data_IF_003613899486
#
_entry.id   IF_003613899486
#
_cell.length_a   1.000
_cell.length_b   1.000
_cell.length_c   1.000
_cell.angle_alpha   90.00
_cell.angle_beta   90.00
_cell.angle_gamma   90.00
#
_symmetry.space_group_name_H-M   'P 1'
#
loop_
_entity.id
_entity.type
_entity.pdbx_description
1 polymer ?
#
# COMPACT_ATOMS: atom_id res chain seq x y z
N UNK A 1 -14.52 7.91 2.96
CA UNK A 1 -14.32 8.61 1.57
C UNK A 1 -13.44 8.08 0.42
N UNK A 2 -12.08 8.49 1.60
CA UNK A 2 -10.80 8.11 0.98
C UNK A 2 -10.58 6.77 0.03
N UNK A 3 -11.60 5.71 0.13
CA UNK A 3 -11.71 4.60 -1.27
C UNK A 3 -11.67 4.87 -1.83
N UNK A 4 -13.09 5.65 -2.13
CA UNK A 4 -13.89 6.20 -3.46
C UNK A 4 -13.45 7.25 -4.08
N UNK A 5 -12.42 7.61 -5.58
CA UNK A 5 -12.32 8.70 -5.73
C UNK A 5 -12.90 8.15 -7.19
N UNK A 6 -13.05 9.35 -7.95
CA UNK A 6 -14.02 9.22 -9.25
C UNK A 6 -13.32 10.32 -10.36
N UNK A 7 -12.83 10.34 -11.05
CA UNK A 7 -12.12 11.52 -11.98
C UNK A 7 -10.92 12.54 -11.28
N UNK A 8 -10.06 11.92 -10.31
CA UNK A 8 -9.13 12.06 -9.65
C UNK A 8 -9.77 12.88 -7.79
N UNK A 9 -10.69 12.75 -8.16
CA UNK A 9 -11.72 14.15 -7.34
C UNK A 9 -12.00 12.38 -6.09
N UNK A 10 -12.40 12.90 -4.78
CA UNK A 10 -13.08 12.52 -4.01
C UNK A 10 -13.64 11.80 -3.50
N UNK A 11 -14.98 11.41 -3.35
CA UNK A 11 -16.77 11.45 -2.96
C UNK A 11 -16.75 12.11 -1.75
N UNK A 12 -18.04 13.11 -1.98
CA UNK A 12 -18.53 13.59 -1.50
C UNK A 12 -19.01 12.80 0.10
N UNK A 13 -19.72 12.98 1.55
CA UNK A 13 -20.13 12.61 2.45
C UNK A 13 -21.49 11.99 2.17
N UNK A 14 -22.26 12.83 1.29
CA UNK A 14 -23.60 13.13 0.82
C UNK A 14 -24.04 12.21 -0.24
N UNK A 15 -22.53 12.08 -1.28
CA UNK A 15 -23.18 11.40 -2.83
C UNK A 15 -22.54 9.74 -1.96
N UNK A 16 -21.36 9.73 -1.24
CA UNK A 16 -21.60 8.20 -0.35
C UNK A 16 -22.65 7.52 0.25
N UNK A 17 -22.98 8.75 1.12
CA UNK A 17 -24.50 8.46 1.48
C UNK A 17 -25.44 7.95 0.69
N UNK A 18 -25.90 8.58 0.00
CA UNK A 18 -26.84 8.29 -1.37
C UNK A 18 -26.36 7.51 -2.20
N UNK A 19 -25.47 6.62 -1.89
CA UNK A 19 -24.91 5.39 -2.92
C UNK A 19 -25.00 4.37 -2.21
N UNK A 20 -24.60 4.42 -0.59
CA UNK A 20 -24.77 3.32 0.35
C UNK A 20 -26.37 2.86 0.43
N UNK A 21 -27.17 4.37 0.70
CA UNK A 21 -28.70 4.16 0.29
C UNK A 21 -29.39 3.69 -1.15
N UNK A 22 -28.85 3.66 -1.61
CA UNK A 22 -29.70 3.26 -3.44
C UNK A 22 -28.86 1.39 -3.22
N UNK A 23 -27.92 1.41 -2.74
CA UNK A 23 -27.45 -0.23 -2.18
C UNK A 23 -28.22 -0.73 -1.46
N UNK A 24 -28.71 -0.49 -0.53
CA UNK A 24 -29.57 -1.13 0.74
C UNK A 24 -31.19 -1.26 -0.02
N UNK A 25 -31.42 -0.27 -0.55
CA UNK A 25 -32.65 -0.50 -1.43
C UNK A 25 -32.44 -1.87 -2.51
N UNK A 26 -31.15 -1.88 -3.16
CA UNK A 26 -31.18 -2.84 -4.31
C UNK A 26 -30.87 -4.34 -3.57
N UNK A 27 -30.31 -4.05 -2.32
CA UNK A 27 -30.13 -5.49 -1.50
C UNK A 27 -31.19 -6.15 -1.10
N UNK A 28 -32.35 -5.56 -0.81
CA UNK A 28 -33.54 -5.76 -0.10
C UNK A 28 -33.33 -6.08 1.59
N UNK A 29 -32.48 -5.47 1.85
CA UNK A 29 -32.23 -6.51 3.68
C UNK A 29 -31.56 -7.38 3.68
N UNK A 30 -31.22 -8.15 2.26
CA UNK A 30 -29.93 -9.18 3.05
C UNK A 30 -28.72 -9.14 3.18
N UNK A 31 -28.11 -9.71 4.00
CA UNK A 31 -26.55 -9.35 4.73
C UNK A 31 -26.17 -9.15 4.00
N UNK A 32 -25.33 -8.28 3.95
CA UNK A 32 -23.47 -7.53 3.85
C UNK A 32 -22.36 -7.02 4.57
N UNK A 33 -21.39 -7.75 4.64
CA UNK A 33 -20.77 -6.73 5.30
C UNK A 33 -20.10 -5.56 4.83
N UNK A 34 -19.87 -4.58 5.83
CA UNK A 34 -19.81 -3.38 5.57
C UNK A 34 -18.51 -3.11 4.24
N UNK A 35 -17.30 -3.65 3.90
CA UNK A 35 -16.69 -4.26 2.59
C UNK A 35 -17.39 -4.37 1.41
N UNK A 36 -18.23 -5.39 1.57
CA UNK A 36 -19.10 -5.41 0.22
C UNK A 36 -20.61 -4.46 0.28
N UNK A 37 -20.82 -3.87 1.34
CA UNK A 37 -21.45 -2.17 0.71
C UNK A 37 -20.82 -1.29 0.41
N UNK A 38 -19.47 -0.94 0.67
CA UNK A 38 -18.84 -0.24 -0.06
C UNK A 38 -18.40 -0.58 -1.46
N UNK A 39 -18.00 -1.49 -1.66
CA UNK A 39 -17.99 -2.29 -3.11
C UNK A 39 -18.62 -2.82 -3.92
N UNK A 40 -19.41 -2.97 -3.76
CA UNK A 40 -21.08 -3.01 -4.44
C UNK A 40 -21.36 -0.75 -4.60
N UNK A 41 -21.35 -0.05 -4.37
CA UNK A 41 -21.23 1.13 -4.19
C UNK A 41 -20.73 1.90 -4.92
N UNK A 42 -19.18 1.29 -4.79
CA UNK A 42 -18.03 2.56 -5.87
C UNK A 42 -18.26 1.69 -7.16
N UNK A 43 -18.66 0.06 -7.20
CA UNK A 43 -19.12 -0.47 -8.35
C UNK A 43 -20.33 0.24 -9.65
N UNK A 44 -21.19 0.54 -8.51
CA UNK A 44 -22.44 0.85 -8.89
C UNK A 44 -22.45 2.67 -8.71
N UNK A 45 -21.54 3.41 -8.10
CA UNK A 45 -21.66 4.77 -8.61
C UNK A 45 -20.52 4.99 -9.93
N UNK A 46 -19.78 3.90 -10.56
CA UNK A 46 -18.86 3.67 -11.65
C UNK A 46 -20.33 3.84 -12.69
N UNK A 47 -21.27 3.16 -13.08
CA UNK A 47 -22.02 3.58 -13.75
C UNK A 47 -22.47 4.65 -14.23
N UNK A 48 -21.56 6.22 -13.95
CA UNK A 48 -21.99 7.24 -14.16
C UNK A 48 -20.87 8.10 -15.13
N UNK A 49 -19.27 7.16 -15.17
CA UNK A 49 -18.77 7.40 -15.71
C UNK A 49 -18.38 6.22 -16.82
N UNK A 50 -18.55 5.90 -17.75
CA UNK A 50 -18.93 5.11 -19.03
C UNK A 50 -17.66 4.93 -19.82
N UNK A 51 -16.22 5.76 -19.98
CA UNK A 51 -15.82 6.36 -20.51
C UNK A 51 -13.88 5.95 -19.69
N UNK A 52 -14.30 5.55 -18.46
CA UNK A 52 -13.15 5.70 -17.19
C UNK A 52 -12.86 4.57 -17.41
N UNK A 53 -11.10 4.05 -16.79
CA UNK A 53 -10.26 3.11 -16.35
C UNK A 53 -10.88 3.20 -14.49
N UNK A 54 -11.25 1.98 -14.45
CA UNK A 54 -11.24 1.05 -13.16
C UNK A 54 -9.91 1.10 -12.74
N UNK A 55 -9.64 1.35 -11.23
CA UNK A 55 -8.24 0.92 -10.87
C UNK A 55 -8.97 0.62 -9.17
N UNK A 56 -9.09 -0.37 -9.16
CA UNK A 56 -9.87 -1.50 -8.27
C UNK A 56 -8.58 -2.46 -7.30
N UNK A 57 -8.33 -1.95 -6.21
CA UNK A 57 -7.28 -2.58 -5.17
C UNK A 57 -8.10 -4.16 -4.17
N UNK A 58 -7.89 -4.87 -4.25
CA UNK A 58 -8.01 -5.97 -3.35
C UNK A 58 -8.57 -5.74 -2.10
N UNK A 59 -9.01 -5.58 -1.49
CA UNK A 59 -9.45 -5.60 0.59
C UNK A 59 -8.12 -6.21 0.96
N UNK A 60 -8.34 -7.65 0.88
CA UNK A 60 -7.27 -8.47 1.94
C UNK A 60 -6.56 -9.43 0.83
N UNK A 61 -7.23 -10.59 -0.09
CA UNK A 61 -6.85 -11.30 -0.81
C UNK A 61 -7.50 -11.25 -2.17
N UNK A 62 -7.28 -12.23 -3.30
CA UNK A 62 -7.69 -12.11 -4.48
C UNK A 62 -8.71 -13.01 -4.40
N UNK A 63 -8.89 -14.08 -3.71
CA UNK A 63 -9.68 -15.19 -3.61
C UNK A 63 -10.80 -15.13 -2.67
N UNK A 64 -12.23 -14.87 -2.95
CA UNK A 64 -12.97 -14.53 -2.35
C UNK A 64 -13.46 -13.06 -1.45
N UNK A 65 -12.58 -12.29 -2.16
CA UNK A 65 -12.59 -10.65 -2.09
C UNK A 65 -13.70 -10.00 -2.79
N UNK A 66 -14.30 -8.78 -2.30
CA UNK A 66 -15.86 -8.39 -2.48
C UNK A 66 -15.28 -7.58 -4.16
N UNK A 67 -14.49 -7.10 -4.38
CA UNK A 67 -13.66 -6.25 -5.69
C UNK A 67 -13.48 -7.20 -6.75
N UNK A 68 -13.30 -8.89 -6.01
CA UNK A 68 -12.81 -9.94 -7.28
C UNK A 68 -14.46 -10.50 -7.94
N UNK A 69 -14.87 -9.56 -7.99
CA UNK A 69 -16.24 -9.60 -8.97
C UNK A 69 -16.32 -9.41 -10.42
N UNK A 70 -15.06 -8.72 -10.53
CA UNK A 70 -15.44 -8.37 -12.18
C UNK A 70 -15.04 -10.19 -12.24
N UNK A 71 -16.04 -9.93 -14.38
CA UNK A 71 -15.62 -11.22 -14.90
C UNK A 71 -14.47 -11.11 -16.04
N UNK A 72 -14.25 -10.04 -16.38
CA UNK A 72 -13.47 -9.14 -17.24
C UNK A 72 -12.30 -7.84 -16.81
N UNK A 73 -10.84 -8.09 -16.74
CA UNK A 73 -10.66 -6.67 -16.47
C UNK A 73 -8.93 -6.64 -17.99
N UNK A 74 -8.58 -5.80 -17.56
CA UNK A 74 -7.58 -5.41 -18.87
C UNK A 74 -5.89 -5.89 -17.91
N UNK A 75 -5.99 -5.91 -16.92
CA UNK A 75 -4.43 -6.56 -16.63
C UNK A 75 -4.77 -6.69 -14.71
N UNK A 76 -4.09 -7.64 -14.68
CA UNK A 76 -3.80 -7.98 -13.61
C UNK A 76 -2.44 -7.47 -12.99
N UNK A 77 -2.36 -6.25 -11.49
CA UNK A 77 -1.18 -6.10 -10.75
C UNK A 77 -0.58 -6.70 -9.53
N UNK A 78 0.07 -7.67 -9.57
CA UNK A 78 0.48 -8.09 -8.28
C UNK A 78 1.89 -7.24 -8.00
N UNK A 79 1.56 -6.72 -6.69
CA UNK A 79 2.58 -5.94 -6.12
C UNK A 79 3.20 -6.91 -5.53
N UNK A 80 4.36 -6.12 -4.71
CA UNK A 80 5.23 -6.84 -3.62
C UNK A 80 4.41 -7.37 -2.58
N UNK A 81 4.79 -9.32 -2.11
CA UNK A 81 4.19 -9.87 -1.54
C UNK A 81 4.91 -9.86 -0.46
N UNK A 82 4.72 -9.87 1.12
CA UNK A 82 4.93 -10.16 2.38
C UNK A 82 4.02 -10.89 3.24
N UNK A 83 4.18 -11.43 4.69
CA UNK A 83 3.85 -11.43 5.71
C UNK A 83 2.64 -10.73 5.91
N UNK A 84 1.66 -10.53 5.59
CA UNK A 84 0.33 -9.96 6.49
C UNK A 84 -0.92 -10.77 6.31
N UNK A 85 -1.87 -10.31 7.09
CA UNK A 85 -3.24 -11.17 7.20
C UNK A 85 -2.83 -12.50 7.80
N UNK A 86 -2.23 -13.05 8.06
CA UNK A 86 -1.37 -14.43 8.85
C UNK A 86 -3.12 -15.09 9.78
N UNK A 87 -3.92 -13.74 10.02
CA UNK A 87 -4.68 -14.19 11.11
C UNK A 87 -5.97 -14.90 10.50
N UNK A 88 -5.97 -14.06 9.20
CA UNK A 88 -7.32 -15.05 8.71
C UNK A 88 -6.91 -16.74 8.05
N UNK A 89 -5.79 -16.67 7.82
CA UNK A 89 -5.05 -18.05 7.50
C UNK A 89 -5.41 -19.08 8.35
N UNK A 90 -5.86 -20.38 8.00
CA UNK A 90 -5.51 -21.86 9.22
C UNK A 90 -3.92 -21.51 9.42
N UNK A 91 -4.14 -21.92 11.04
CA UNK A 91 -2.80 -21.87 12.19
C UNK A 91 -2.28 -22.42 11.15
N UNK A 92 -2.09 -23.96 10.21
CA UNK A 92 -0.95 -24.62 10.11
C UNK A 92 -0.90 -24.31 8.30
N UNK A 93 -1.05 -23.52 7.70
CA UNK A 93 -1.02 -22.82 6.18
C UNK A 93 -0.92 -21.65 6.55
N UNK A 94 -0.09 -20.58 8.28
CA UNK A 94 0.52 -19.43 7.94
C UNK A 94 1.29 -19.17 7.21
N UNK A 95 2.10 -19.12 5.98
CA UNK A 95 2.94 -18.77 5.27
C UNK A 95 3.14 -18.23 4.22
N UNK A 96 4.06 -17.45 3.89
CA UNK A 96 4.12 -16.41 2.99
C UNK A 96 3.46 -17.57 1.54
N UNK A 97 3.44 -19.00 1.25
CA UNK A 97 2.85 -19.34 -0.03
C UNK A 97 1.66 -19.57 -0.57
N UNK A 98 1.25 -19.95 1.13
CA UNK A 98 -0.27 -19.53 0.81
C UNK A 98 -1.24 -18.05 0.87
N UNK A 99 -0.14 -16.98 1.77
CA UNK A 99 -0.74 -15.85 1.21
C UNK A 99 -0.65 -15.49 -0.41
N UNK A 100 0.60 -15.48 -0.95
CA UNK A 100 0.59 -15.63 -2.42
C UNK A 100 -0.63 -16.66 -2.87
N UNK A 101 -0.63 -17.85 -3.02
CA UNK A 101 -1.76 -18.52 -3.55
C UNK A 101 -3.26 -17.48 -3.29
N UNK A 102 -3.23 -17.34 -2.48
CA UNK A 102 -4.81 -16.37 -2.05
C UNK A 102 -4.57 -15.11 -2.95
N UNK A 103 -3.60 -14.14 -3.09
CA UNK A 103 -3.50 -13.09 -4.01
C UNK A 103 -3.64 -13.38 -5.39
N UNK A 104 -2.81 -14.70 -6.07
CA UNK A 104 -3.03 -15.60 -7.40
C UNK A 104 -4.06 -16.13 -7.66
N UNK A 105 -4.81 -16.92 -7.23
CA UNK A 105 -5.01 -18.21 -7.44
C UNK A 105 -6.63 -17.55 -8.35
N UNK A 106 -6.99 -16.61 -8.01
CA UNK A 106 -7.73 -15.78 -8.60
C UNK A 106 -7.83 -14.91 -9.79
N UNK A 107 -6.92 -14.62 -9.88
CA UNK A 107 -6.64 -13.54 -11.44
C UNK A 107 -7.34 -14.08 -12.48
N UNK A 108 -7.66 -13.09 -13.32
CA UNK A 108 -8.44 -13.21 -14.65
C UNK A 108 -7.09 -13.56 -15.72
N UNK A 109 -8.12 -14.32 -16.97
CA UNK A 109 -7.43 -14.64 -18.37
C UNK A 109 -7.10 -13.04 -19.37
N UNK A 110 -5.64 -12.17 -18.53
CA UNK A 110 -5.80 -11.02 -18.74
C UNK A 110 -4.27 -10.67 -18.25
N UNK A 111 -3.49 -9.68 -19.41
CA UNK A 111 -2.36 -9.48 -18.69
C UNK A 111 -1.54 -9.30 -17.23
N UNK A 112 -0.47 -9.68 -17.11
CA UNK A 112 -0.15 -10.10 -15.35
C UNK A 112 0.59 -9.56 -15.56
N UNK A 113 1.03 -8.27 -14.97
CA UNK A 113 1.80 -7.97 -14.09
C UNK A 113 2.64 -8.06 -13.26
N UNK A 114 3.72 -8.69 -12.76
CA UNK A 114 4.61 -8.87 -11.39
C UNK A 114 5.39 -7.89 -10.98
N UNK A 115 4.81 -7.25 -9.76
CA UNK A 115 6.47 -6.03 -9.20
C UNK A 115 7.50 -6.47 -8.76
N UNK A 116 8.33 -5.78 -8.63
CA UNK A 116 10.09 -6.57 -7.65
C UNK A 116 9.25 -6.83 -6.44
N UNK A 117 9.53 -7.96 -6.28
CA UNK A 117 9.42 -9.11 -4.84
C UNK A 117 10.84 -8.84 -4.17
N UNK A 118 11.19 -9.29 -2.97
CA UNK A 118 11.53 -8.95 -2.03
C UNK A 118 12.87 -10.57 -1.97
N UNK A 119 12.06 -11.22 -2.28
CA UNK A 119 13.16 -12.32 -3.14
C UNK A 119 12.91 -13.20 -4.43
N UNK A 120 13.98 -13.93 -4.97
CA UNK A 120 13.84 -14.87 -6.22
C UNK A 120 12.44 -15.72 -5.42
N UNK A 121 12.73 -16.30 -4.80
CA UNK A 121 11.79 -17.25 -4.23
C UNK A 121 10.46 -17.37 -4.20
N UNK A 122 10.09 -15.53 -3.98
CA UNK A 122 8.80 -15.36 -3.76
C UNK A 122 8.32 -15.24 -5.39
N UNK A 123 9.28 -14.75 -6.21
CA UNK A 123 8.92 -14.50 -7.80
C UNK A 123 8.31 -15.90 -8.45
N UNK A 124 9.10 -17.10 -7.95
CA UNK A 124 9.06 -18.16 -8.44
C UNK A 124 7.94 -19.09 -7.89
N UNK A 125 7.69 -18.24 -7.03
CA UNK A 125 6.06 -19.25 -6.17
C UNK A 125 5.27 -18.30 -6.92
N UNK A 126 5.00 -17.46 -6.89
CA UNK A 126 4.33 -16.58 -7.86
C UNK A 126 4.20 -17.08 -9.10
N UNK A 127 5.35 -17.12 -10.47
CA UNK A 127 5.10 -17.71 -11.28
C UNK A 127 4.71 -19.44 -11.28
N UNK A 128 4.80 -19.83 -10.36
CA UNK A 128 4.47 -21.52 -10.55
C UNK A 128 2.69 -21.28 -10.11
N UNK A 129 2.51 -20.51 -9.56
CA UNK A 129 1.00 -19.91 -8.71
C UNK A 129 0.18 -19.69 -10.45
N UNK A 130 0.56 -19.15 -11.02
CA UNK A 130 -0.04 -18.42 -12.20
C UNK A 130 0.41 -19.18 -13.64
N UNK A 131 1.22 -20.43 -13.54
CA UNK A 131 1.59 -21.09 -14.69
C UNK A 131 0.08 -21.41 -15.39
N UNK A 132 -0.61 -21.93 -15.13
CA UNK A 132 -1.92 -22.48 -15.73
C UNK A 132 -3.11 -21.26 -16.08
N UNK A 133 -2.59 -20.19 -15.91
CA UNK A 133 -2.70 -18.88 -16.60
C UNK A 133 -2.67 -18.61 -18.12
N UNK A 134 -3.51 -18.35 -18.49
CA UNK A 134 -3.12 -18.17 -20.05
C UNK A 134 -2.69 -16.41 -20.61
N UNK A 135 -2.51 -16.10 -19.76
CA UNK A 135 -2.66 -14.46 -20.02
C UNK A 135 -1.00 -14.25 -20.25
N UNK A 136 -0.60 -13.61 -20.84
CA UNK A 136 0.47 -12.87 -20.73
C UNK A 136 1.60 -11.93 -19.69
N UNK A 137 2.21 -12.47 -18.92
CA UNK A 137 3.15 -12.57 -17.91
C UNK A 137 4.39 -11.71 -17.81
N UNK A 138 4.58 -10.56 -17.55
CA UNK A 138 5.67 -9.47 -16.94
C UNK A 138 5.99 -9.66 -15.86
N UNK A 139 7.59 -9.75 -15.67
CA UNK A 139 7.77 -9.91 -14.55
C UNK A 139 9.21 -8.92 -14.72
N UNK A 140 9.07 -8.19 -13.44
CA UNK A 140 10.58 -7.14 -13.09
C UNK A 140 11.39 -7.99 -13.31
N UNK A 141 12.60 -7.17 -13.77
CA UNK A 141 13.97 -7.86 -14.36
C UNK A 141 14.15 -8.72 -15.44
N UNK A 142 12.97 -9.46 -15.79
CA UNK A 142 12.66 -9.69 -16.82
C UNK A 142 12.47 -9.50 -18.17
N UNK A 143 11.24 -8.47 -18.13
CA UNK A 143 10.16 -7.66 -19.13
C UNK A 143 10.32 -6.20 -19.03
N UNK A 144 10.72 -5.85 -17.46
CA UNK A 144 10.97 -4.65 -17.64
C UNK A 144 11.88 -4.27 -16.55
N UNK A 145 12.59 -2.96 -16.18
CA UNK A 145 13.46 -2.90 -15.36
C UNK A 145 13.58 -1.61 -15.25
N UNK A 146 14.31 -0.95 -13.71
CA UNK A 146 14.24 0.65 -13.71
C UNK A 146 15.98 0.75 -13.43
N UNK A 147 16.93 1.50 -13.63
CA UNK A 147 18.07 1.79 -12.92
C UNK A 147 18.63 3.23 -12.80
N UNK A 148 19.06 3.36 -11.19
CA UNK A 148 19.13 4.84 -10.51
C UNK A 148 20.42 5.10 -11.23
N UNK A 149 20.69 6.35 -11.87
CA UNK A 149 21.87 6.68 -12.33
C UNK A 149 22.16 8.12 -12.19
N UNK A 150 20.97 9.15 -11.73
CA UNK A 150 21.36 10.63 -11.57
C UNK A 150 20.46 10.63 -10.36
N UNK A 151 20.62 11.63 -9.13
CA UNK A 151 19.78 11.65 -8.14
C UNK A 151 18.25 11.81 -7.89
N UNK A 152 18.27 12.72 -9.20
CA UNK A 152 16.83 13.17 -9.49
C UNK A 152 16.28 11.99 -10.45
N UNK A 153 16.13 11.31 -11.08
CA UNK A 153 15.72 10.96 -11.99
C UNK A 153 16.25 9.35 -12.16
N UNK A 154 15.16 8.15 -12.36
CA UNK A 154 15.71 6.98 -12.79
C UNK A 154 15.37 6.42 -14.50
N UNK A 155 15.57 5.37 -14.92
CA UNK A 155 15.94 4.94 -16.10
C UNK A 155 15.22 3.88 -16.15
N UNK A 156 13.75 3.90 -16.76
CA UNK A 156 12.76 2.42 -16.91
C UNK A 156 13.26 2.33 -18.36
N UNK A 157 13.42 0.47 -18.63
CA UNK A 157 13.76 0.58 -19.59
C UNK A 157 12.45 -0.89 -20.06
N UNK A 158 12.07 -1.36 -21.07
CA UNK A 158 11.26 -2.77 -21.36
C UNK A 158 11.24 -2.91 -23.18
N UNK A 159 10.41 -3.91 -23.59
CA UNK A 159 10.51 -4.17 -24.94
C UNK A 159 10.27 -3.07 -25.74
N UNK A 160 9.68 -2.19 -25.06
CA UNK A 160 9.16 -0.80 -25.93
C UNK A 160 10.28 0.21 -25.60
N UNK A 161 11.16 -0.03 -25.21
CA UNK A 161 12.58 0.82 -25.06
C UNK A 161 12.51 1.62 -23.61
N UNK A 162 13.64 2.46 -23.64
CA UNK A 162 14.00 3.31 -22.48
C UNK A 162 13.24 4.48 -22.21
N UNK A 163 13.14 4.96 -21.38
CA UNK A 163 12.57 6.36 -20.57
C UNK A 163 13.32 7.02 -19.07
N UNK A 164 13.87 8.48 -19.15
CA UNK A 164 13.89 8.81 -18.69
C UNK A 164 13.28 9.53 -17.68
N UNK A 165 13.12 9.39 -16.41
CA UNK A 165 11.63 9.58 -15.72
C UNK A 165 11.92 10.39 -14.14
N UNK A 166 11.61 11.67 -14.10
CA UNK A 166 11.45 12.13 -12.82
C UNK A 166 11.79 11.05 -11.78
N UNK A 167 11.96 11.44 -10.56
CA UNK A 167 11.94 10.37 -9.71
C UNK A 167 10.21 10.85 -8.96
N UNK A 168 9.22 10.09 -8.22
CA UNK A 168 8.15 10.85 -7.78
C UNK A 168 8.46 11.13 -6.82
N UNK A 169 7.14 12.33 -6.65
CA UNK A 169 7.03 12.91 -5.36
C UNK A 169 6.45 12.51 -4.12
N UNK A 170 7.35 11.05 -4.14
CA UNK A 170 6.72 9.84 -3.10
C UNK A 170 8.40 9.41 -2.68
N UNK A 171 8.22 9.44 -1.07
CA UNK A 171 9.69 9.18 -0.32
C UNK A 171 9.51 7.57 -0.44
N UNK A 172 11.28 7.40 -0.66
CA UNK A 172 11.36 5.13 -0.24
C UNK A 172 11.66 5.28 -1.64
N UNK A 173 12.53 4.29 -1.80
CA UNK A 173 13.31 3.43 -2.79
C UNK A 173 11.96 2.58 -3.25
N UNK A 174 11.08 2.11 -2.65
CA UNK A 174 10.08 1.25 -2.84
C UNK A 174 8.94 1.93 -4.26
N UNK A 175 9.26 3.16 -3.83
CA UNK A 175 7.87 3.89 -4.75
C UNK A 175 8.68 4.27 -6.66
N UNK A 176 9.92 3.88 -6.64
CA UNK A 176 10.33 3.69 -7.98
C UNK A 176 10.03 2.51 -8.64
N UNK A 177 10.23 1.01 -7.26
CA UNK A 177 9.71 -0.44 -8.01
C UNK A 177 8.10 -0.13 -8.21
N UNK A 178 6.95 0.87 -7.73
CA UNK A 178 5.84 0.99 -7.77
C UNK A 178 5.60 1.29 -8.96
N UNK A 179 6.29 3.00 -9.09
CA UNK A 179 6.43 3.89 -9.86
C UNK A 179 6.51 2.51 -11.46
N UNK A 180 7.70 1.87 -11.35
CA UNK A 180 7.85 0.90 -12.63
C UNK A 180 7.20 0.04 -13.28
N UNK A 181 6.55 -0.65 -12.36
CA UNK A 181 5.17 -1.62 -12.53
C UNK A 181 3.85 -1.08 -13.08
N UNK A 182 3.82 0.24 -12.55
CA UNK A 182 2.45 1.49 -13.40
C UNK A 182 2.95 1.42 -14.79
N UNK A 183 4.16 2.46 -14.93
CA UNK A 183 4.37 2.20 -15.99
C UNK A 183 4.54 1.11 -17.09
N UNK A 184 5.24 -0.37 -16.89
CA UNK A 184 4.75 -1.53 -17.27
C UNK A 184 3.82 -1.45 -17.42
N UNK A 185 2.51 -1.67 -16.74
CA UNK A 185 1.06 -1.94 -16.74
C UNK A 185 0.60 -0.77 -18.01
N UNK A 186 0.86 -0.15 -17.99
CA UNK A 186 0.12 1.40 -19.18
C UNK A 186 0.94 1.26 -20.20
N UNK A 187 2.57 0.82 -20.28
CA UNK A 187 3.07 0.78 -21.83
C UNK A 187 1.89 -0.68 -22.57
N UNK A 188 1.75 -1.76 -21.91
CA UNK A 188 1.23 -3.17 -21.80
C UNK A 188 -0.49 -3.15 -22.99
N UNK A 189 -0.88 -1.74 -22.12
CA UNK A 189 -2.18 -1.76 -21.96
C UNK A 189 -2.32 -0.33 -23.67
N UNK A 190 -2.11 -1.03 -24.78
CA UNK A 190 -1.78 -0.03 -25.96
C UNK A 190 -2.98 0.74 -26.64
N UNK A 191 -4.37 -0.10 -26.07
CA UNK A 191 -5.49 0.41 -26.15
C UNK A 191 -5.68 1.61 -25.73
N UNK A 192 -5.30 2.30 -24.33
CA UNK A 192 -5.11 3.50 -23.70
C UNK A 192 -4.31 4.59 -24.11
N UNK A 193 -3.48 4.27 -25.38
CA UNK A 193 -2.51 5.46 -26.14
C UNK A 193 -2.22 6.10 -24.95
N UNK A 194 -1.54 5.78 -23.60
CA UNK A 194 -1.16 6.57 -23.09
C UNK A 194 0.29 7.35 -23.39
N UNK A 195 1.19 8.12 -23.63
CA UNK A 195 1.98 8.74 -23.86
C UNK A 195 2.74 8.92 -23.32
N UNK A 196 4.19 8.54 -23.55
CA UNK A 196 5.52 8.84 -22.61
C UNK A 196 5.07 10.22 -21.55
N UNK A 197 4.86 11.40 -22.33
CA UNK A 197 4.74 12.43 -21.95
C UNK A 197 3.80 12.52 -20.12
N UNK A 198 2.55 11.58 -20.52
CA UNK A 198 1.35 10.97 -19.38
C UNK A 198 1.97 10.28 -18.50
N UNK A 199 3.04 9.88 -18.96
CA UNK A 199 3.66 8.73 -17.90
C UNK A 199 4.61 9.50 -17.05
N UNK A 200 4.97 10.34 -17.43
CA UNK A 200 5.99 11.23 -17.16
C UNK A 200 5.42 12.52 -15.76
N UNK A 201 4.48 12.94 -16.39
CA UNK A 201 3.61 13.82 -15.29
C UNK A 201 3.12 13.31 -14.87
N UNK A 202 2.09 12.04 -15.03
CA UNK A 202 1.67 11.35 -13.93
C UNK A 202 2.40 10.89 -12.70
N UNK A 203 3.72 10.53 -13.05
CA UNK A 203 4.88 10.19 -11.82
C UNK A 203 4.72 11.06 -10.50
N UNK A 204 5.09 12.45 -11.57
CA UNK A 204 5.76 13.99 -10.98
C UNK A 204 4.41 14.38 -9.95
N UNK A 205 2.91 14.00 -10.26
CA UNK A 205 2.09 14.65 -9.87
C UNK A 205 1.91 13.35 -8.81
N UNK A 206 2.19 12.23 -8.80
CA UNK A 206 1.79 10.72 -7.83
C UNK A 206 2.29 11.61 -6.45
N UNK A 207 0.77 11.48 -5.77
CA UNK A 207 0.80 12.00 -4.13
C UNK A 207 -0.28 10.51 -3.45
N UNK A 208 0.61 10.32 -2.20
CA UNK A 208 -0.34 9.23 -1.31
C UNK A 208 0.05 9.86 0.24
N UNK A 209 -1.42 9.40 0.46
CA UNK A 209 -1.45 10.18 1.86
C UNK A 209 -0.98 9.25 2.98
N UNK A 210 0.06 9.71 3.89
CA UNK A 210 0.41 8.40 5.54
C UNK A 210 1.21 7.73 4.36
N UNK A 211 2.05 7.89 3.12
CA UNK A 211 2.92 6.88 2.87
C UNK A 211 4.42 7.70 2.50
N UNK A 212 5.18 7.77 3.86
CA UNK A 212 6.23 8.46 4.04
C UNK A 212 6.09 9.94 3.52
N UNK A 213 4.85 10.47 3.93
CA UNK A 213 4.42 11.73 3.80
C UNK A 213 4.79 13.09 4.58
N UNK A 214 5.97 13.59 4.27
CA UNK A 214 6.34 14.82 4.62
C UNK A 214 5.57 15.80 4.50
N UNK A 215 5.05 16.09 6.14
CA UNK A 215 3.84 17.03 6.56
C UNK A 215 4.51 18.32 6.42
N UNK A 216 4.02 19.71 5.78
CA UNK A 216 4.57 20.69 5.60
C UNK A 216 3.71 21.82 6.37
N UNK A 217 2.70 21.65 7.00
CA UNK A 217 1.95 22.78 7.24
C UNK A 217 0.61 22.04 8.54
N UNK A 218 0.85 22.94 9.48
CA UNK A 218 -0.75 22.48 10.18
C UNK A 218 -0.24 22.25 11.64
N UNK A 219 -0.96 21.88 12.57
CA UNK A 219 -1.03 22.37 13.85
C UNK A 219 0.28 21.29 14.28
N UNK A 220 0.18 20.05 13.94
CA UNK A 220 1.41 19.31 14.36
C UNK A 220 2.46 19.80 13.72
N UNK A 221 2.46 20.30 12.31
CA UNK A 221 4.13 20.98 12.07
C UNK A 221 4.08 21.82 12.71
N UNK A 222 3.85 22.60 13.37
CA UNK A 222 3.70 23.60 14.31
C UNK A 222 4.77 23.38 15.56
N UNK A 223 4.44 22.52 15.97
CA UNK A 223 4.75 21.94 17.39
C UNK A 223 5.97 21.30 17.13
N UNK A 224 6.49 20.68 15.89
CA UNK A 224 8.04 20.51 15.70
C UNK A 224 8.90 21.45 14.74
N UNK A 225 8.14 22.53 14.42
CA UNK A 225 9.28 24.07 14.40
C UNK A 225 9.95 23.53 13.04
N UNK A 226 11.55 23.46 13.05
CA UNK A 226 12.37 23.65 12.22
C UNK A 226 12.65 21.63 11.77
N UNK A 227 12.11 21.23 12.41
CA UNK A 227 12.04 19.76 12.01
C UNK A 227 11.23 19.05 11.25
N UNK A 228 11.60 17.77 10.45
CA UNK A 228 10.83 17.29 9.71
C UNK A 228 10.26 16.55 9.94
N UNK A 229 8.60 16.23 10.00
CA UNK A 229 7.52 15.42 10.23
C UNK A 229 7.23 14.81 9.18
N UNK A 230 7.09 13.29 9.37
CA UNK A 230 6.77 12.66 8.82
C UNK A 230 5.15 11.32 9.10
N UNK A 231 4.73 11.41 8.19
CA UNK A 231 3.69 10.46 8.49
C UNK A 231 3.54 9.19 7.56
N UNK A 232 3.45 7.88 8.34
CA UNK A 232 3.50 6.76 7.61
C UNK A 232 2.71 5.98 8.30
N UNK A 233 1.99 5.10 7.32
CA UNK A 233 1.03 4.35 7.99
C UNK A 233 1.15 2.71 8.04
N UNK A 234 2.20 2.01 7.32
CA UNK A 234 2.77 1.14 7.74
C UNK A 234 2.53 0.40 9.06
N UNK A 235 2.09 -1.18 9.06
CA UNK A 235 2.03 -1.59 10.17
C UNK A 235 2.04 -3.40 9.71
N UNK A 236 3.21 -3.85 8.77
CA UNK A 236 3.51 -4.94 9.25
C UNK A 236 5.40 -4.96 9.02
N UNK A 237 5.37 -5.96 9.03
CA UNK A 237 7.03 -6.52 8.92
C UNK A 237 7.56 -5.92 7.34
N UNK A 238 6.81 -6.15 6.56
CA UNK A 238 7.36 -5.33 5.02
C UNK A 238 7.50 -3.94 4.94
N UNK A 239 6.29 -3.51 5.46
CA UNK A 239 6.29 -1.64 5.81
C UNK A 239 7.53 -1.28 6.46
N UNK A 240 7.60 -1.77 7.28
CA UNK A 240 8.65 -1.16 8.38
C UNK A 240 9.89 -1.14 7.90
N UNK A 241 10.75 -2.59 7.19
CA UNK A 241 11.73 -2.48 6.55
C UNK A 241 11.82 -1.53 5.58
N UNK A 242 11.18 -0.96 5.05
CA UNK A 242 10.59 -0.08 3.59
C UNK A 242 10.80 1.19 4.15
N UNK A 243 10.05 1.34 5.61
CA UNK A 243 10.09 2.52 6.55
C UNK A 243 11.36 2.73 6.99
N UNK A 244 12.47 1.66 7.57
CA UNK A 244 13.72 1.47 7.90
C UNK A 244 14.73 2.40 6.97
N UNK A 245 14.50 1.50 5.77
CA UNK A 245 15.28 2.08 4.52
C UNK A 245 15.44 3.13 4.39
N UNK A 246 14.08 3.64 4.19
CA UNK A 246 14.57 5.08 4.04
C UNK A 246 14.93 6.36 5.17
N UNK A 247 14.19 5.99 6.50
CA UNK A 247 14.77 6.50 7.65
C UNK A 247 16.67 6.27 7.33
N UNK A 248 16.98 5.00 6.66
CA UNK A 248 18.61 4.93 7.10
C UNK A 248 19.29 6.17 5.94
N UNK A 249 18.35 6.36 5.02
CA UNK A 249 18.92 7.89 4.03
C UNK A 249 19.04 8.66 5.33
N UNK A 250 18.06 9.26 6.21
CA UNK A 250 18.22 10.16 6.79
C UNK A 250 19.88 10.85 7.51
N UNK A 251 20.62 11.92 7.49
CA UNK A 251 21.70 12.14 8.56
C UNK A 251 20.95 13.09 9.34
N UNK A 252 19.95 12.18 10.42
CA UNK A 252 19.93 13.04 11.49
C UNK A 252 19.19 12.30 12.84
N UNK A 253 18.99 12.94 13.83
CA UNK A 253 18.42 11.94 14.63
C UNK A 253 16.69 11.91 14.58
N UNK A 254 16.66 10.76 14.35
CA UNK A 254 14.96 9.68 14.41
C UNK A 254 14.54 9.86 15.69
N UNK A 255 13.41 10.42 15.69
CA UNK A 255 12.61 10.21 16.96
C UNK A 255 11.33 9.56 16.28
N UNK A 256 10.74 8.63 17.09
CA UNK A 256 10.01 7.35 16.20
C UNK A 256 8.28 7.30 17.35
N UNK A 257 7.37 7.90 16.63
CA UNK A 257 5.84 8.00 17.37
C UNK A 257 4.80 7.05 16.67
N UNK A 258 4.75 5.62 17.66
CA UNK A 258 3.68 4.23 17.53
C UNK A 258 2.50 4.13 18.04
N UNK A 259 1.43 3.93 17.00
CA UNK A 259 0.52 3.60 18.08
C UNK A 259 0.02 2.62 16.79
N UNK A 260 -0.46 1.15 16.93
CA UNK A 260 -0.63 0.11 16.19
C UNK A 260 -2.02 -1.13 16.98
N UNK A 261 -2.35 -1.58 16.06
CA UNK A 261 -3.73 -2.44 16.15
C UNK A 261 -2.96 -3.87 16.64
N UNK A 262 -3.76 -4.41 17.60
CA UNK A 262 -3.55 -5.15 18.77
C UNK A 262 -2.93 -6.34 17.76
N UNK A 263 -3.97 -6.88 16.43
CA UNK A 263 -3.67 -7.95 15.96
C UNK A 263 -2.24 -7.83 15.19
N UNK A 264 -1.55 -6.91 15.01
CA UNK A 264 -0.38 -7.01 14.63
C UNK A 264 0.73 -7.64 14.98
N UNK A 265 1.90 -7.51 14.35
CA UNK A 265 3.23 -8.32 14.63
C UNK A 265 4.35 -7.31 15.12
N UNK A 266 3.93 -6.36 16.78
CA UNK A 266 4.47 -5.64 17.20
C UNK A 266 5.90 -5.74 16.73
N UNK A 267 6.48 -7.19 17.64
CA UNK A 267 7.91 -7.35 17.84
C UNK A 267 8.54 -7.66 16.39
N UNK A 268 8.15 -8.21 15.79
CA UNK A 268 8.79 -8.26 13.96
C UNK A 268 8.72 -7.05 13.64
N UNK A 269 7.29 -5.80 13.70
CA UNK A 269 7.61 -4.50 12.67
C UNK A 269 8.79 -3.56 13.69
N UNK A 270 8.62 -3.56 14.96
CA UNK A 270 9.99 -2.92 15.65
C UNK A 270 11.64 -2.94 15.41
N UNK A 271 11.48 -4.81 15.12
CA UNK A 271 12.94 -5.29 14.74
C UNK A 271 13.63 -4.78 13.85
N UNK A 272 12.98 -3.95 12.67
CA UNK A 272 13.60 -3.51 11.68
C UNK A 272 14.07 -1.79 12.17
N UNK A 273 13.48 -1.09 13.22
CA UNK A 273 14.20 0.09 13.55
C UNK A 273 15.59 0.39 14.05
N UNK A 274 16.62 0.79 13.20
CA UNK A 274 18.15 1.17 13.62
C UNK A 274 18.38 2.37 14.06
N UNK A 275 19.21 2.64 14.69
CA UNK A 275 19.76 3.88 14.71
C UNK A 275 18.76 4.97 15.09
N UNK A 276 18.12 4.72 16.15
CA UNK A 276 16.37 5.68 16.34
C UNK A 276 17.13 6.54 17.97
N UNK A 277 16.77 7.84 17.96
CA UNK A 277 17.24 8.48 19.11
C UNK A 277 15.92 7.74 20.28
N UNK A 278 14.92 8.39 19.87
CA UNK A 278 13.80 7.84 20.35
C UNK A 278 12.82 6.91 19.85
N UNK A 279 11.87 5.99 20.76
CA UNK A 279 10.37 5.31 20.35
C UNK A 279 9.68 5.72 21.21
N UNK A 280 8.56 6.51 20.98
CA UNK A 280 7.32 6.65 22.12
C UNK A 280 6.12 6.03 21.18
N UNK A 281 5.68 5.55 22.38
CA UNK A 281 4.17 4.39 21.97
C UNK A 281 2.85 5.47 22.27
N UNK A 282 1.92 5.20 21.40
CA UNK A 282 0.61 5.85 22.13
C UNK A 282 -0.48 5.43 21.90
N UNK A 283 -2.02 5.63 22.49
CA UNK A 283 -2.89 4.84 21.96
C UNK A 283 -3.84 5.79 21.05
N UNK A 284 -4.39 4.36 20.35
CA UNK A 284 -4.89 5.15 18.98
C UNK A 284 -6.41 5.73 19.64
N UNK A 285 -6.77 6.80 19.72
CA UNK A 285 -7.91 7.41 20.24
C UNK A 285 -9.31 6.81 19.46
N UNK A 286 -10.36 6.53 19.68
CA UNK A 286 -11.52 5.78 19.42
C UNK A 286 -11.34 3.87 18.70
N UNK A 287 -10.73 3.78 18.82
CA UNK A 287 -10.28 2.58 18.46
C UNK A 287 -10.01 1.59 19.39
N UNK A 288 -11.26 0.39 19.23
CA UNK A 288 -11.24 -0.49 20.59
C UNK A 288 -10.54 -1.54 20.47
N UNK A 289 -9.75 -1.86 18.82
CA UNK A 289 -8.90 -2.73 18.88
C UNK A 289 -7.73 -2.89 18.96
N UNK A 290 -7.60 -1.66 18.92
CA UNK A 290 -6.06 -1.71 18.88
C UNK A 290 -5.07 -1.56 20.21
N UNK A 291 -3.95 -2.07 20.40
CA UNK A 291 -3.12 -2.17 21.30
C UNK A 291 -2.90 -0.68 22.13
N UNK A 292 -2.89 -0.86 23.79
CA UNK A 292 -2.76 0.34 24.50
C UNK A 292 -1.15 0.17 24.14
N UNK A 293 -0.98 2.32 23.86
CA UNK A 293 0.71 2.73 24.35
C UNK A 293 1.06 2.10 25.43
N UNK A 294 0.97 2.14 26.48
CA UNK A 294 1.61 1.09 27.84
C UNK A 294 2.06 -0.41 27.36
N UNK A 295 1.34 -1.04 26.82
CA UNK A 295 0.95 -2.09 27.00
C UNK A 295 1.84 -2.48 25.07
N UNK A 296 2.07 -2.01 24.34
CA UNK A 296 2.83 -1.62 23.32
C UNK A 296 4.24 -1.49 23.65
N UNK A 297 4.24 -0.96 24.73
CA UNK A 297 6.33 -0.33 25.48
C UNK A 297 6.76 -1.28 26.04
N UNK A 298 5.82 -2.20 26.47
CA UNK A 298 6.20 -3.23 27.38
C UNK A 298 6.85 -4.82 26.37
N UNK A 299 6.19 -4.44 24.98
CA UNK A 299 6.75 -5.31 24.01
C UNK A 299 7.99 -5.26 23.50
N UNK A 300 8.26 -3.83 23.47
CA UNK A 300 9.54 -3.37 22.86
C UNK A 300 10.82 -3.67 24.01
N UNK A 301 10.34 -3.43 25.59
CA UNK A 301 11.41 -2.66 26.67
C UNK A 301 12.63 -4.04 26.71
N UNK A 302 12.06 -5.20 26.31
CA UNK A 302 13.25 -6.50 25.99
C UNK A 302 14.60 -6.00 25.09
N UNK A 303 14.60 -5.36 23.95
CA UNK A 303 14.56 -5.24 23.00
C UNK A 303 16.18 -3.83 22.57
N UNK A 304 15.63 -2.63 23.77
CA UNK A 304 16.21 -1.49 23.25
C UNK A 304 16.65 -0.75 24.56
N UNK A 305 17.72 -1.49 25.29
CA UNK A 305 18.03 -1.25 26.65
C UNK A 305 18.80 -0.14 26.86
N UNK A 306 19.10 0.96 25.48
CA UNK A 306 20.03 1.84 25.24
C UNK A 306 18.88 3.24 24.95
N UNK A 307 18.08 2.97 24.80
CA UNK A 307 16.90 4.10 24.04
C UNK A 307 16.00 5.20 25.33
N UNK A 308 16.11 6.13 25.14
CA UNK A 308 15.43 6.81 26.80
C UNK A 308 13.92 6.90 25.94
N UNK A 309 13.50 6.23 26.66
CA UNK A 309 11.75 5.85 26.51
C UNK A 309 10.83 7.06 27.67
N UNK A 310 10.77 8.48 26.19
CA UNK A 310 9.87 9.28 27.38
C UNK A 310 8.42 8.46 27.16
N UNK A 311 7.67 8.74 28.28
CA UNK A 311 6.32 8.27 28.33
C UNK A 311 5.35 9.58 28.52
N UNK A 312 5.06 9.31 26.59
CA UNK A 312 4.27 11.16 26.32
C UNK A 312 2.28 10.52 27.11
N UNK A 313 2.59 9.96 27.88
CA UNK A 313 1.10 9.87 28.84
C UNK A 313 0.73 10.91 29.85
N UNK A 314 1.13 11.55 29.64
CA UNK A 314 0.79 13.23 29.88
C UNK A 314 0.32 14.28 29.56
N UNK A 315 0.62 14.16 27.89
CA UNK A 315 0.52 15.73 27.43
C UNK A 315 -0.46 16.03 27.10
N UNK A 316 -1.99 14.75 27.23
CA UNK A 316 -3.03 15.11 27.06
C UNK A 316 -4.06 15.07 27.97
N UNK A 317 -3.53 15.90 29.07
CA UNK A 317 -4.17 16.44 30.21
C UNK A 317 -4.03 18.08 30.77
N UNK A 318 -3.51 18.73 29.69
CA UNK A 318 -3.52 19.79 29.66
C UNK A 318 -4.30 20.65 28.53
#
# INVERSE_FOLDING_TARGET
NERFIYNDEMISDDDLSNLLNEIEEINNGQPLTYFEALTAAFFYGCKKYKENLVIAEFGLFGRGDAVNILKKNLCNIVTSCSEDHLDWLPKNDRNIERIIFEKTSSLLESNIVVAKQTSDAITECIKKNISNNNANKYYFNENYNFVLKENNFFYYEDNYGGLKIPKPNLNGQFQLENASTAIATLRILEDLKVKDQHIIKGIQKASNIARLEEIKSGKLKDLVKNNKLILDSSHNPGGSKALNEYLDTLDCKKHIIIGMMANKDHEKYIAYFKDIASLTTIDIPNQPNAISGKDLMKKQYFKYKNVDFEEIANSSRR
#
